data_IF_226699271540
#
_entry.id   IF_226699271540
#
_cell.length_a   1.000
_cell.length_b   1.000
_cell.length_c   1.000
_cell.angle_alpha   90.00
_cell.angle_beta   90.00
_cell.angle_gamma   90.00
#
_symmetry.space_group_name_H-M   'P 1'
#
loop_
_entity.id
_entity.type
_entity.pdbx_description
1 polymer ?
#
# COMPACT_ATOMS: atom_id res chain seq x y z
N UNK A 1 31.99 -8.80 39.98
CA UNK A 1 31.49 -10.37 39.18
C UNK A 1 31.97 -10.82 38.12
N UNK A 2 32.29 -12.48 37.93
CA UNK A 2 32.49 -13.04 36.78
C UNK A 2 31.39 -13.35 35.74
N UNK A 3 31.18 -12.44 34.40
CA UNK A 3 30.17 -12.78 34.09
C UNK A 3 30.12 -14.35 33.11
N UNK A 4 29.31 -15.06 33.20
CA UNK A 4 29.40 -16.30 32.56
C UNK A 4 28.69 -16.37 31.40
N UNK A 5 29.07 -17.83 30.92
CA UNK A 5 28.01 -17.81 29.47
C UNK A 5 26.67 -18.25 29.28
N UNK A 6 25.89 -18.41 30.56
CA UNK A 6 24.89 -18.30 31.27
C UNK A 6 24.04 -17.08 30.84
N UNK A 7 24.52 -15.97 31.52
CA UNK A 7 24.33 -14.67 31.87
C UNK A 7 23.91 -13.96 30.80
N UNK A 8 24.91 -14.33 30.15
CA UNK A 8 24.79 -13.54 28.54
C UNK A 8 23.29 -14.21 27.62
N UNK A 9 23.34 -15.05 27.63
CA UNK A 9 22.14 -16.37 26.93
C UNK A 9 21.23 -15.87 27.88
N UNK A 10 21.24 -15.90 29.03
CA UNK A 10 19.73 -15.84 29.69
C UNK A 10 19.47 -13.56 29.23
N UNK A 11 20.18 -12.93 29.29
CA UNK A 11 19.96 -11.67 28.72
C UNK A 11 19.59 -11.35 27.05
N UNK A 12 20.16 -12.26 26.30
CA UNK A 12 19.96 -12.71 24.84
C UNK A 12 18.63 -12.92 24.66
N UNK A 13 18.19 -13.66 25.94
CA UNK A 13 17.07 -14.29 25.23
C UNK A 13 15.66 -13.71 25.55
N UNK A 14 15.69 -12.52 26.64
CA UNK A 14 15.29 -11.59 27.41
C UNK A 14 14.87 -10.07 26.24
N UNK A 15 16.28 -9.66 25.79
CA UNK A 15 16.23 -8.58 25.32
C UNK A 15 16.33 -9.28 23.50
N UNK A 16 16.75 -10.14 23.10
CA UNK A 16 17.06 -10.75 21.72
C UNK A 16 18.07 -9.93 21.06
N UNK A 17 18.86 -9.27 21.89
CA UNK A 17 20.29 -8.78 21.27
C UNK A 17 21.45 -9.50 20.84
N UNK A 18 22.10 -8.68 19.87
CA UNK A 18 23.62 -9.84 19.66
C UNK A 18 23.89 -10.42 20.96
N UNK A 19 25.33 -11.44 21.07
CA UNK A 19 25.30 -11.87 22.10
C UNK A 19 26.55 -11.07 22.73
N UNK A 20 27.47 -10.21 21.69
CA UNK A 20 28.29 -9.35 22.28
C UNK A 20 28.02 -8.07 22.69
N UNK A 21 26.93 -7.69 21.98
CA UNK A 21 25.95 -6.69 22.86
C UNK A 21 25.89 -6.82 24.40
N UNK A 22 25.00 -8.31 24.03
CA UNK A 22 24.90 -8.71 25.95
C UNK A 22 25.87 -8.51 26.69
N UNK A 23 27.33 -9.49 26.13
CA UNK A 23 28.42 -9.95 27.21
C UNK A 23 28.92 -8.20 27.42
N UNK A 24 28.89 -7.36 26.51
CA UNK A 24 29.06 -6.03 26.62
C UNK A 24 28.43 -4.99 28.06
N UNK A 25 27.04 -5.60 27.66
CA UNK A 25 26.59 -4.31 28.48
C UNK A 25 26.37 -4.87 30.12
N UNK A 26 26.37 -6.33 29.67
CA UNK A 26 26.66 -7.06 31.50
C UNK A 26 27.40 -6.95 32.29
N UNK A 27 29.08 -6.48 31.43
CA UNK A 27 30.32 -5.96 31.57
C UNK A 27 30.17 -4.53 32.48
N UNK A 28 29.48 -3.73 31.56
CA UNK A 28 29.63 -2.28 32.18
C UNK A 28 28.69 -2.42 33.31
N UNK A 29 27.26 -3.03 33.17
CA UNK A 29 26.49 -2.84 34.56
C UNK A 29 27.06 -4.06 35.67
N UNK A 30 28.23 -4.86 35.87
CA UNK A 30 29.25 -5.25 36.69
C UNK A 30 27.99 -6.76 37.15
N UNK A 31 27.33 -6.61 35.65
CA UNK A 31 26.59 -8.39 36.03
C UNK A 31 25.28 -8.04 36.45
N UNK A 32 24.37 -6.58 36.75
CA UNK A 32 23.50 -6.49 36.78
C UNK A 32 22.35 -6.77 35.61
N UNK A 33 21.23 -7.23 35.66
CA UNK A 33 20.62 -7.73 34.60
C UNK A 33 19.97 -6.20 34.01
N UNK A 34 19.46 -5.46 35.10
CA UNK A 34 18.12 -4.50 34.56
C UNK A 34 19.28 -3.30 34.18
N UNK A 35 20.20 -3.50 34.66
CA UNK A 35 21.06 -2.30 34.07
C UNK A 35 21.98 -2.72 32.90
N UNK A 36 22.00 -4.03 32.30
CA UNK A 36 21.99 -4.15 31.06
C UNK A 36 21.33 -3.78 29.88
N UNK A 37 19.73 -4.47 30.60
CA UNK A 37 18.72 -4.16 29.66
C UNK A 37 18.58 -2.91 29.33
N UNK A 38 18.92 -1.59 30.51
CA UNK A 38 19.24 -0.43 30.12
C UNK A 38 19.87 0.25 29.11
N UNK A 39 21.05 -0.24 29.49
CA UNK A 39 22.17 -0.13 28.54
C UNK A 39 22.01 0.04 27.13
N UNK A 40 21.69 -1.57 26.75
CA UNK A 40 21.25 -1.62 25.42
C UNK A 40 19.77 -1.38 24.88
N UNK A 41 19.00 -0.64 25.48
CA UNK A 41 17.86 0.12 25.70
C UNK A 41 18.83 1.60 24.49
N UNK A 42 19.71 2.13 25.64
CA UNK A 42 20.33 3.14 25.19
C UNK A 42 21.01 3.19 24.24
N UNK A 43 21.91 2.10 23.70
CA UNK A 43 22.54 1.70 22.58
C UNK A 43 21.43 1.49 21.40
N UNK A 44 20.46 0.55 21.25
CA UNK A 44 19.18 0.58 20.24
C UNK A 44 19.00 2.49 19.76
N UNK A 45 18.78 3.23 20.80
CA UNK A 45 18.29 4.65 21.10
C UNK A 45 19.66 5.45 19.96
N UNK A 46 20.37 5.07 20.09
CA UNK A 46 21.66 5.46 19.59
C UNK A 46 21.82 5.16 18.13
N UNK A 47 21.82 3.91 17.69
CA UNK A 47 21.87 3.25 16.59
C UNK A 47 20.77 3.97 15.57
N UNK A 48 19.34 3.86 16.69
CA UNK A 48 18.33 4.79 15.69
C UNK A 48 17.97 6.03 15.26
N UNK A 49 18.78 6.78 16.06
CA UNK A 49 19.45 8.37 15.76
C UNK A 49 20.32 8.54 14.82
N UNK A 50 21.19 7.44 14.28
CA UNK A 50 22.17 7.34 13.34
C UNK A 50 21.56 6.88 12.58
N UNK A 51 20.41 5.98 11.98
CA UNK A 51 19.79 5.59 10.84
C UNK A 51 18.59 6.29 10.67
N UNK A 52 18.14 7.43 10.98
CA UNK A 52 17.16 8.53 10.97
C UNK A 52 16.83 8.72 9.60
N UNK A 53 17.91 8.92 8.98
CA UNK A 53 18.11 9.65 7.83
C UNK A 53 18.74 8.39 6.39
N UNK A 54 18.56 7.18 6.61
CA UNK A 54 18.43 5.74 5.91
C UNK A 54 16.83 6.05 5.10
N UNK A 55 16.81 5.31 4.09
CA UNK A 55 15.41 4.85 3.68
C UNK A 55 14.99 3.71 3.83
N UNK A 56 13.89 3.55 4.01
CA UNK A 56 13.45 1.76 4.50
C UNK A 56 12.84 1.67 2.94
N UNK A 57 13.71 0.58 2.35
CA UNK A 57 12.88 0.42 0.54
C UNK A 57 12.04 -0.72 0.64
N UNK A 58 12.36 -1.79 1.32
CA UNK A 58 12.06 -2.98 1.80
C UNK A 58 11.02 -3.15 2.82
N UNK A 59 10.21 -4.02 3.12
CA UNK A 59 9.29 -4.08 4.49
C UNK A 59 7.83 -5.34 4.50
N UNK A 60 7.75 -5.28 4.71
CA UNK A 60 6.25 -5.55 5.15
C UNK A 60 4.97 -5.08 4.96
N UNK A 61 4.04 -5.24 4.56
CA UNK A 61 2.40 -4.92 4.38
C UNK A 61 1.88 -6.10 4.96
N UNK A 62 0.63 -5.79 6.47
CA UNK A 62 -0.17 -6.83 7.10
C UNK A 62 -1.73 -5.51 7.04
N UNK A 63 -2.70 -6.92 6.85
CA UNK A 63 -4.15 -6.12 7.22
C UNK A 63 -4.52 -6.66 8.19
N UNK A 64 -5.44 -6.11 8.80
CA UNK A 64 -6.69 -6.81 9.57
C UNK A 64 -7.67 -6.39 9.78
N UNK A 65 -8.85 -7.27 9.50
CA UNK A 65 -10.29 -6.78 9.24
C UNK A 65 -11.00 -7.41 10.18
N UNK A 66 -12.01 -6.60 11.12
CA UNK A 66 -12.70 -6.84 12.12
C UNK A 66 -13.85 -6.35 12.03
N UNK A 67 -14.88 -7.02 11.07
CA UNK A 67 -16.51 -6.45 10.97
C UNK A 67 -16.45 -5.68 10.31
N UNK A 68 -16.69 -4.19 10.64
CA UNK A 68 -16.78 -2.66 9.71
C UNK A 68 -15.63 -2.21 9.89
N UNK A 69 -14.41 -2.75 10.22
CA UNK A 69 -13.06 -2.13 10.72
C UNK A 69 -12.21 -3.01 9.99
N UNK A 70 -11.21 -1.85 9.35
CA UNK A 70 -10.00 -2.65 8.75
C UNK A 70 -8.91 -1.65 8.55
N UNK A 71 -7.74 -2.09 8.96
CA UNK A 71 -6.20 -1.49 8.84
C UNK A 71 -5.78 -2.29 7.50
N UNK A 72 -4.58 -1.25 7.10
CA UNK A 72 -3.47 -1.46 6.52
C UNK A 72 -2.35 -1.09 7.49
N UNK A 73 -1.29 -2.09 7.42
CA UNK A 73 0.10 -1.30 8.07
C UNK A 73 0.76 -1.86 7.22
N UNK A 74 1.91 -0.66 7.10
CA UNK A 74 3.59 -0.96 6.64
C UNK A 74 4.38 -0.49 7.45
N UNK A 75 5.36 -1.84 7.82
CA UNK A 75 6.44 -1.65 8.42
C UNK A 75 8.05 -1.28 7.43
N UNK A 76 8.35 -0.35 7.42
CA UNK A 76 9.83 -0.63 6.40
C UNK A 76 11.30 -1.34 7.21
N UNK A 77 12.36 -1.68 6.49
CA UNK A 77 13.22 -2.42 6.76
C UNK A 77 14.15 -1.68 5.63
N UNK A 78 15.17 -2.16 5.79
CA UNK A 78 16.52 -1.37 4.31
C UNK A 78 16.89 -2.46 3.45
N UNK A 79 16.68 -3.92 4.55
CA UNK A 79 17.07 -4.66 3.42
C UNK A 79 15.98 -6.31 3.17
N UNK A 80 15.52 -6.95 2.11
CA UNK A 80 14.85 -7.53 1.58
C UNK A 80 15.17 -8.80 3.16
N UNK A 81 16.30 -9.58 3.28
CA UNK A 81 16.48 -9.96 4.50
C UNK A 81 16.15 -9.96 5.60
N UNK A 82 15.74 -8.89 6.00
CA UNK A 82 15.19 -8.70 7.12
C UNK A 82 13.26 -8.46 7.12
N UNK A 83 13.21 -8.22 6.32
CA UNK A 83 11.51 -8.28 5.32
C UNK A 83 11.35 -9.88 5.58
N UNK A 84 12.31 -10.27 5.05
CA UNK A 84 11.62 -11.98 5.12
C UNK A 84 11.96 -12.99 6.35
N UNK A 85 12.41 -12.23 7.50
CA UNK A 85 12.44 -12.56 8.56
C UNK A 85 11.78 -13.09 9.80
N UNK A 86 11.72 -14.07 10.31
CA UNK A 86 10.09 -14.41 10.99
C UNK A 86 10.02 -13.55 12.16
N UNK A 87 11.05 -13.29 13.21
CA UNK A 87 10.62 -12.46 13.77
C UNK A 87 10.63 -11.04 13.89
N UNK A 88 10.96 -10.49 12.27
CA UNK A 88 10.51 -8.95 12.17
C UNK A 88 8.78 -9.43 11.54
N UNK A 89 8.26 -10.17 10.92
CA UNK A 89 7.42 -10.31 10.40
C UNK A 89 6.05 -10.75 11.68
N UNK A 90 6.84 -11.30 12.87
CA UNK A 90 6.04 -11.72 14.64
C UNK A 90 5.97 -10.44 14.64
N UNK A 91 6.70 -9.27 14.65
CA UNK A 91 6.68 -7.81 15.10
C UNK A 91 6.09 -7.17 14.40
N UNK A 92 6.05 -7.24 13.26
CA UNK A 92 4.81 -6.48 12.23
C UNK A 92 3.59 -6.90 12.62
N UNK A 93 3.25 -8.38 13.25
CA UNK A 93 2.00 -8.82 13.25
C UNK A 93 1.61 -8.33 14.55
N UNK A 94 2.45 -8.24 15.58
CA UNK A 94 1.90 -7.62 17.09
C UNK A 94 1.62 -6.41 16.54
N UNK A 95 2.33 -5.49 16.12
CA UNK A 95 2.08 -4.36 15.87
C UNK A 95 0.36 -4.05 15.26
N UNK A 96 0.31 -4.68 14.21
CA UNK A 96 -1.04 -4.74 13.92
C UNK A 96 -2.00 -5.53 14.20
N UNK A 97 -1.56 -6.35 15.05
CA UNK A 97 -2.99 -6.84 16.57
C UNK A 97 -3.12 -5.66 17.68
N UNK A 98 -2.10 -4.76 18.00
CA UNK A 98 -2.93 -3.81 18.99
C UNK A 98 -3.26 -2.32 17.95
N UNK A 99 -2.27 -2.29 16.66
CA UNK A 99 -3.51 -1.20 15.64
C UNK A 99 -4.80 -1.69 15.46
N UNK A 100 -5.42 -2.80 15.73
CA UNK A 100 -6.27 -3.43 15.14
C UNK A 100 -7.32 -3.03 15.96
N UNK A 101 -6.69 -3.72 17.67
CA UNK A 101 -7.54 -3.72 18.73
C UNK A 101 -7.88 -2.35 19.44
N UNK A 102 -7.19 -0.95 19.08
CA UNK A 102 -7.11 0.25 19.46
C UNK A 102 -7.48 1.08 18.13
N UNK A 103 -7.56 1.10 17.01
CA UNK A 103 -7.99 1.43 16.04
C UNK A 103 -7.63 3.25 16.29
N UNK A 104 -6.43 3.32 16.33
CA UNK A 104 -6.04 4.49 16.28
C UNK A 104 -6.19 5.64 14.93
N UNK A 105 -6.30 6.22 14.95
CA UNK A 105 -6.88 7.52 13.87
C UNK A 105 -5.86 7.78 12.70
N UNK A 106 -4.53 7.76 13.19
CA UNK A 106 -3.36 8.03 12.42
C UNK A 106 -2.37 7.18 12.72
N UNK A 107 -0.66 7.40 12.05
CA UNK A 107 0.33 6.82 12.30
C UNK A 107 0.81 7.64 13.46
N UNK A 108 0.47 8.88 14.40
CA UNK A 108 1.32 9.04 15.19
C UNK A 108 0.09 8.77 16.36
N UNK A 109 -0.98 8.36 16.66
CA UNK A 109 -2.13 8.27 17.52
C UNK A 109 -1.05 6.09 17.43
N UNK A 110 -1.33 5.57 16.43
CA UNK A 110 -0.36 4.31 16.32
C UNK A 110 0.86 4.02 17.41
N UNK A 111 1.50 5.32 17.11
CA UNK A 111 3.37 5.12 17.91
C UNK A 111 3.16 5.05 19.18
N UNK A 112 2.36 6.09 19.62
CA UNK A 112 1.71 6.18 21.01
C UNK A 112 0.99 4.82 21.78
N UNK A 113 0.81 3.87 21.35
CA UNK A 113 0.19 2.95 21.73
C UNK A 113 0.85 1.77 22.43
N UNK A 114 0.56 0.89 23.69
CA UNK A 114 1.44 0.34 24.47
C UNK A 114 1.56 -0.97 23.85
N UNK A 115 2.63 -1.30 23.61
CA UNK A 115 3.27 -2.50 23.29
C UNK A 115 4.30 -3.53 24.16
N UNK A 116 3.53 -4.33 24.55
CA UNK A 116 4.88 -5.04 25.88
C UNK A 116 4.78 -3.72 27.25
N UNK A 117 6.23 -3.79 27.51
CA UNK A 117 6.76 -2.44 28.71
C UNK A 117 6.55 -1.11 27.80
N UNK A 118 6.34 -0.91 26.62
CA UNK A 118 6.41 0.48 25.91
C UNK A 118 5.41 0.99 24.93
N UNK A 119 6.09 1.67 24.64
CA UNK A 119 4.84 2.36 23.42
C UNK A 119 5.09 1.37 21.50
N UNK A 120 4.78 1.36 20.81
CA UNK A 120 5.09 1.01 19.27
C UNK A 120 6.41 2.20 18.86
N UNK A 121 6.27 3.15 18.95
CA UNK A 121 7.64 3.97 18.67
C UNK A 121 8.72 3.19 19.69
N UNK A 122 8.65 3.25 21.06
CA UNK A 122 9.90 2.74 21.69
C UNK A 122 10.48 1.37 21.13
N UNK A 123 9.33 0.34 20.75
CA UNK A 123 9.39 -0.87 20.18
C UNK A 123 9.78 -0.66 18.72
N UNK A 124 10.15 -0.05 18.13
CA UNK A 124 10.40 0.13 17.05
C UNK A 124 12.00 0.79 16.64
N UNK A 125 12.27 1.79 17.93
CA UNK A 125 13.65 2.07 18.21
C UNK A 125 14.14 0.61 18.89
N UNK A 126 14.04 -0.11 19.33
CA UNK A 126 14.20 -1.35 19.99
C UNK A 126 14.53 -2.24 18.68
N UNK A 127 13.46 -2.64 18.05
CA UNK A 127 13.87 -3.40 17.11
C UNK A 127 14.82 -3.03 16.22
N UNK A 128 15.52 -2.16 15.61
CA UNK A 128 16.71 -0.75 15.11
C UNK A 128 17.69 -1.06 15.57
N UNK A 129 17.55 -1.13 17.08
CA UNK A 129 18.73 -1.87 17.88
C UNK A 129 19.30 -3.11 17.77
N UNK A 130 18.23 -3.67 17.70
CA UNK A 130 18.54 -5.25 17.89
C UNK A 130 18.67 -5.69 16.47
N UNK A 131 18.20 -5.33 15.34
CA UNK A 131 18.47 -5.64 13.89
C UNK A 131 19.82 -4.93 12.82
N UNK A 132 20.06 -3.99 13.94
CA UNK A 132 20.98 -2.81 13.15
C UNK A 132 20.65 -2.15 11.87
N UNK A 133 19.55 -2.16 11.06
CA UNK A 133 18.82 -1.55 10.03
C UNK A 133 17.53 -0.75 10.83
N UNK A 134 16.89 0.57 10.04
CA UNK A 134 15.77 1.22 10.48
C UNK A 134 15.07 0.58 10.31
N UNK A 135 13.96 0.70 11.58
CA UNK A 135 12.87 -0.39 10.95
C UNK A 135 12.44 1.07 11.92
N UNK A 136 10.79 1.22 11.04
CA UNK A 136 9.92 2.50 10.71
C UNK A 136 8.72 2.14 9.94
N UNK A 137 7.33 2.69 10.81
CA UNK A 137 6.01 2.50 10.23
C UNK A 137 6.25 3.76 9.45
N UNK A 138 6.38 2.90 7.87
CA UNK A 138 5.93 3.58 6.57
C UNK A 138 4.95 4.04 6.37
N UNK A 139 3.48 3.41 6.78
CA UNK A 139 2.52 3.66 5.96
C UNK A 139 1.31 3.07 7.08
N UNK A 140 0.19 3.86 7.39
CA UNK A 140 -0.95 3.16 8.40
C UNK A 140 -2.05 3.82 8.06
N UNK A 141 -3.14 2.64 7.69
CA UNK A 141 -4.32 3.59 7.44
C UNK A 141 -5.30 2.51 8.06
N UNK A 142 -6.45 3.37 8.49
CA UNK A 142 -7.68 2.89 9.77
C UNK A 142 -8.69 3.10 8.47
N UNK A 143 -9.75 2.44 8.20
CA UNK A 143 -10.78 2.35 7.37
C UNK A 143 -11.95 1.84 8.44
N UNK A 144 -13.04 2.70 8.68
CA UNK A 144 -14.54 1.79 8.77
C UNK A 144 -15.89 2.16 7.67
N UNK A 145 -16.06 1.35 7.85
CA UNK A 145 -17.22 1.12 6.60
C UNK A 145 -18.64 0.09 6.35
N UNK A 146 -19.31 0.19 5.90
CA UNK A 146 -20.45 -1.00 5.47
C UNK A 146 -20.16 -2.51 5.34
N UNK A 147 -19.41 -2.37 4.02
CA UNK A 147 -18.84 -3.53 3.83
C UNK A 147 -17.15 -3.28 3.12
N UNK A 148 -16.34 -4.56 3.94
CA UNK A 148 -14.94 -4.06 4.16
C UNK A 148 -14.04 -5.60 3.07
N UNK A 149 -13.19 -5.39 2.15
CA UNK A 149 -12.36 -6.33 1.20
C UNK A 149 -10.89 -5.75 1.48
N UNK A 150 -10.34 -6.70 1.99
CA UNK A 150 -8.85 -6.52 1.86
C UNK A 150 -8.19 -7.43 1.34
N UNK A 151 -6.93 -7.08 0.82
CA UNK A 151 -5.45 -7.96 -0.35
C UNK A 151 -4.52 -7.67 -0.04
N UNK A 152 -3.52 -8.69 0.56
CA UNK A 152 -2.44 -8.33 0.32
C UNK A 152 -1.86 -8.57 -1.08
N UNK A 153 -0.84 -8.29 -1.88
CA UNK A 153 -0.70 -8.96 -2.76
C UNK A 153 0.94 -9.92 -2.51
N UNK A 154 1.08 -10.81 -3.40
CA UNK A 154 2.02 -11.55 -3.07
C UNK A 154 3.37 -11.06 -2.60
N UNK A 155 4.35 -10.80 -2.04
CA UNK A 155 5.62 -10.52 -1.21
C UNK A 155 5.22 -9.31 -0.29
N UNK A 156 4.09 -9.21 0.34
CA UNK A 156 3.73 -8.45 1.54
C UNK A 156 3.96 -7.01 1.24
N UNK A 157 4.25 -6.45 0.12
CA UNK A 157 4.63 -5.39 -0.46
C UNK A 157 3.90 -4.41 -0.72
N UNK A 158 2.39 -4.67 -0.79
CA UNK A 158 1.38 -4.23 -1.15
C UNK A 158 0.26 -4.27 -0.34
N UNK A 159 -0.37 -3.70 -0.26
CA UNK A 159 -1.81 -3.65 0.62
C UNK A 159 -2.91 -2.94 -0.40
N UNK A 160 -4.36 -3.53 -0.24
CA UNK A 160 -5.66 -2.63 -0.74
C UNK A 160 -6.63 -2.54 0.65
N UNK A 161 -7.43 -1.83 0.98
CA UNK A 161 -8.47 -1.87 1.48
C UNK A 161 -9.54 -1.17 0.35
N UNK A 162 -10.67 -2.09 0.36
CA UNK A 162 -11.83 -1.97 -0.42
C UNK A 162 -13.00 -1.41 0.58
N UNK A 163 -13.48 -0.19 0.49
CA UNK A 163 -14.71 0.06 1.23
C UNK A 163 -15.75 0.34 -0.13
N UNK A 164 -17.33 -0.67 0.24
CA UNK A 164 -18.12 -0.61 -0.55
C UNK A 164 -19.58 -0.97 -0.08
N UNK A 165 -20.65 -0.26 -1.16
CA UNK A 165 -22.02 -0.98 -0.50
C UNK A 165 -22.31 -2.25 -1.52
N UNK A 166 -22.97 -3.22 -1.06
CA UNK A 166 -23.23 -4.59 -1.69
C UNK A 166 -24.58 -4.47 -2.18
N UNK A 167 -25.49 -4.00 -1.69
CA UNK A 167 -27.20 -3.36 -1.88
C UNK A 167 -27.32 -4.72 -1.56
N UNK A 168 -26.81 -5.39 -0.70
CA UNK A 168 -27.40 -7.05 -0.36
C UNK A 168 -27.64 -8.09 -1.02
N UNK A 169 -26.25 -8.25 -2.15
CA UNK A 169 -26.01 -9.02 -3.16
C UNK A 169 -24.96 -10.44 -2.57
N UNK A 170 -25.77 -11.17 -2.76
CA UNK A 170 -24.94 -12.95 -2.36
C UNK A 170 -23.58 -12.52 -3.47
N UNK A 171 -22.25 -13.28 -2.70
CA UNK A 171 -20.87 -13.16 -3.17
C UNK A 171 -20.74 -11.84 -3.52
N UNK A 172 -21.49 -10.77 -2.86
CA UNK A 172 -20.04 -9.19 -3.02
C UNK A 172 -18.92 -9.33 -2.41
N UNK A 173 -18.66 -10.13 -1.25
CA UNK A 173 -17.15 -10.07 -0.71
C UNK A 173 -16.49 -10.78 -1.78
N UNK A 174 -16.36 -11.65 -2.21
CA UNK A 174 -15.68 -12.02 -3.89
C UNK A 174 -15.44 -11.41 -4.55
N UNK A 175 -16.40 -10.76 -4.85
CA UNK A 175 -16.44 -9.84 -6.13
C UNK A 175 -15.84 -8.61 -5.88
N UNK A 176 -15.70 -8.32 -4.67
CA UNK A 176 -14.84 -6.73 -3.86
C UNK A 176 -13.31 -7.17 -3.81
N UNK A 177 -12.99 -8.40 -3.14
CA UNK A 177 -12.21 -9.23 -2.88
C UNK A 177 -11.19 -9.31 -4.00
N UNK A 178 -11.87 -9.68 -5.78
CA UNK A 178 -11.10 -9.58 -6.87
C UNK A 178 -10.90 -7.97 -7.45
N UNK A 179 -11.61 -7.36 -7.19
CA UNK A 179 -11.83 -5.61 -7.51
C UNK A 179 -10.34 -5.24 -6.13
N UNK A 180 -10.01 -5.27 -5.02
CA UNK A 180 -8.79 -5.27 -4.61
C UNK A 180 -7.41 -5.75 -5.11
N UNK A 181 -7.80 -7.16 -5.80
CA UNK A 181 -6.44 -7.76 -6.53
C UNK A 181 -6.30 -6.91 -8.08
N UNK A 182 -7.39 -6.13 -8.35
CA UNK A 182 -7.00 -5.73 -9.63
C UNK A 182 -6.63 -4.36 -9.35
N UNK A 183 -7.10 -3.66 -8.14
CA UNK A 183 -6.72 -2.26 -8.22
C UNK A 183 -5.18 -2.61 -7.43
N UNK A 184 -4.81 -3.67 -6.70
CA UNK A 184 -3.18 -4.08 -6.15
C UNK A 184 -1.86 -4.41 -8.07
N UNK A 185 -2.56 -4.55 -8.88
CA UNK A 185 -2.11 -4.94 -9.93
C UNK A 185 -1.77 -3.36 -11.03
N UNK A 186 -3.06 -2.79 -11.06
CA UNK A 186 -3.32 -1.75 -11.75
C UNK A 186 -2.64 -0.69 -11.33
N UNK A 187 -2.51 -0.48 -9.39
CA UNK A 187 -2.25 0.52 -8.68
C UNK A 187 -3.13 1.92 -9.55
N UNK A 188 -4.18 2.42 -9.67
CA UNK A 188 -5.13 3.79 -10.01
C UNK A 188 -4.61 4.78 -8.84
N UNK A 189 -4.14 5.99 -8.96
CA UNK A 189 -3.42 7.15 -8.58
C UNK A 189 -5.08 8.02 -8.48
N UNK A 190 -6.39 7.69 -8.97
CA UNK A 190 -7.66 8.04 -8.23
C UNK A 190 -8.73 7.12 -8.69
N UNK A 191 -9.62 7.46 -7.68
CA UNK A 191 -11.07 6.82 -7.62
C UNK A 191 -11.77 7.04 -9.00
N UNK A 192 -11.81 8.28 -9.10
CA UNK A 192 -12.80 8.61 -10.44
C UNK A 192 -12.67 9.55 -11.53
N UNK A 193 -12.96 9.19 -12.83
CA UNK A 193 -12.43 9.97 -13.55
C UNK A 193 -12.81 11.70 -13.40
N UNK A 194 -13.68 11.78 -12.82
CA UNK A 194 -14.31 13.13 -12.36
C UNK A 194 -12.95 13.89 -11.40
N UNK A 195 -12.04 13.16 -10.61
CA UNK A 195 -10.98 13.97 -9.97
C UNK A 195 -9.70 14.26 -10.68
N UNK A 196 -9.99 13.86 -12.41
CA UNK A 196 -8.93 14.95 -13.13
C UNK A 196 -9.36 15.93 -13.09
N UNK A 197 -8.14 17.03 -13.56
CA UNK A 197 -8.94 18.31 -14.23
C UNK A 197 -9.11 18.27 -15.94
N UNK A 198 -9.69 19.21 -15.92
CA UNK A 198 -10.08 19.61 -17.83
C UNK A 198 -9.01 19.57 -18.24
N UNK A 199 -7.88 20.68 -18.27
CA UNK A 199 -6.55 20.62 -18.74
C UNK A 199 -5.85 19.20 -19.11
N UNK A 200 -5.66 18.39 -18.10
CA UNK A 200 -5.13 16.60 -17.44
C UNK A 200 -6.20 16.06 -18.66
N UNK A 201 -6.89 16.17 -19.15
CA UNK A 201 -7.96 15.36 -19.89
C UNK A 201 -7.29 15.56 -21.02
N UNK A 202 -7.56 16.62 -21.40
CA UNK A 202 -7.10 17.19 -22.55
C UNK A 202 -5.91 17.19 -23.30
N UNK A 203 -5.02 17.43 -22.23
CA UNK A 203 -3.76 16.76 -23.02
C UNK A 203 -3.69 14.86 -23.16
N UNK A 204 -4.05 14.36 -22.54
CA UNK A 204 -4.42 12.79 -22.50
C UNK A 204 -4.85 12.44 -23.84
N UNK A 205 -5.82 13.29 -24.11
CA UNK A 205 -7.19 13.13 -25.27
C UNK A 205 -6.14 13.23 -26.39
N UNK A 206 -5.70 14.47 -26.60
CA UNK A 206 -4.12 14.65 -27.70
C UNK A 206 -3.57 13.77 -27.62
N UNK A 207 -2.72 13.74 -27.03
CA UNK A 207 -1.69 12.46 -26.83
C UNK A 207 -1.57 11.38 -27.35
N UNK A 208 -3.11 10.37 -27.02
CA UNK A 208 -3.56 9.80 -27.51
C UNK A 208 -4.26 9.42 -28.86
N UNK A 209 -4.68 10.65 -29.16
CA UNK A 209 -5.33 11.17 -30.40
C UNK A 209 -3.54 10.91 -31.57
N UNK A 210 -3.03 11.75 -30.96
CA UNK A 210 -1.32 11.64 -31.76
C UNK A 210 -0.81 10.12 -32.39
N UNK A 211 -0.77 9.38 -30.98
CA UNK A 211 -0.30 7.96 -31.20
C UNK A 211 -1.19 7.05 -32.13
N UNK A 212 -2.37 7.24 -32.14
CA UNK A 212 -3.25 6.27 -32.67
C UNK A 212 -3.06 6.69 -34.89
N UNK A 213 -2.61 8.17 -34.80
CA UNK A 213 -2.38 8.47 -35.88
C UNK A 213 -1.23 8.38 -35.99
N UNK A 214 -0.12 8.46 -35.86
CA UNK A 214 1.38 7.78 -36.30
C UNK A 214 1.09 6.01 -36.32
N UNK A 215 0.56 5.52 -35.36
CA UNK A 215 0.44 4.11 -35.87
C UNK A 215 -1.00 4.16 -37.16
N UNK A 216 -1.93 4.68 -37.50
CA UNK A 216 -2.35 5.05 -38.36
C UNK A 216 -1.74 4.85 -40.06
N UNK A 217 -0.23 5.89 -39.74
CA UNK A 217 0.66 6.25 -41.20
C UNK A 217 1.22 4.74 -41.28
N UNK A 218 1.86 4.31 -40.16
CA UNK A 218 2.77 3.05 -40.48
C UNK A 218 1.33 1.51 -41.13
N UNK A 219 -0.08 1.57 -39.92
CA UNK A 219 -0.54 0.57 -41.04
C UNK A 219 -1.37 0.89 -41.99
N UNK A 220 -1.18 1.87 -42.81
CA UNK A 220 -1.76 2.41 -44.54
C UNK A 220 -0.35 2.15 -45.08
N UNK A 221 0.74 2.63 -44.59
CA UNK A 221 1.85 1.50 -45.86
C UNK A 221 2.20 0.40 -45.25
N UNK A 222 1.66 -0.90 -44.65
CA UNK A 222 1.50 -1.95 -44.45
C UNK A 222 0.08 -2.55 -45.23
N UNK A 223 -0.52 -1.56 -45.78
CA UNK A 223 -1.90 -1.64 -46.30
C UNK A 223 -3.15 -2.49 -44.98
N UNK A 224 -3.03 -2.06 -43.57
CA UNK A 224 -3.50 -2.66 -42.98
C UNK A 224 -4.96 -1.80 -42.87
N UNK A 225 -5.79 -2.08 -42.34
CA UNK A 225 -7.14 -1.49 -41.64
C UNK A 225 -6.57 -0.30 -40.89
N UNK A 226 -7.03 0.97 -41.01
CA UNK A 226 -6.71 1.79 -39.88
C UNK A 226 -7.57 1.74 -38.75
N UNK A 227 -6.95 2.82 -37.38
CA UNK A 227 -7.68 2.74 -36.15
C UNK A 227 -8.85 3.61 -36.46
N UNK A 228 -10.09 3.61 -35.50
CA UNK A 228 -10.31 5.01 -35.54
C UNK A 228 -9.97 6.20 -34.47
N UNK A 229 -9.84 6.88 -34.80
CA UNK A 229 -9.21 8.08 -33.92
C UNK A 229 -10.09 8.51 -32.58
N UNK A 230 -10.12 7.99 -31.65
CA UNK A 230 -11.10 8.29 -30.66
C UNK A 230 -11.19 10.04 -30.58
N UNK A 231 -12.36 10.68 -30.43
CA UNK A 231 -12.67 11.96 -29.84
C UNK A 231 -12.74 12.05 -28.64
N UNK A 232 -12.96 11.17 -27.42
CA UNK A 232 -13.07 10.79 -26.19
C UNK A 232 -12.51 9.90 -25.36
N UNK A 233 -11.32 10.05 -25.02
CA UNK A 233 -11.15 9.33 -23.85
C UNK A 233 -11.20 9.50 -22.21
N UNK A 234 -12.47 9.88 -21.90
CA UNK A 234 -12.77 10.10 -20.49
C UNK A 234 -14.48 10.09 -21.00
N UNK A 235 -15.43 9.18 -19.87
CA UNK A 235 -16.67 9.61 -20.35
C UNK A 235 -17.36 11.52 -19.59
N UNK A 236 -16.21 11.60 -18.41
CA UNK A 236 -16.30 12.98 -18.66
C UNK A 236 -16.59 14.08 -19.16
N UNK A 237 -16.04 13.76 -20.34
CA UNK A 237 -16.02 14.46 -21.72
C UNK A 237 -17.55 14.10 -22.23
N UNK A 238 -17.94 13.34 -22.54
CA UNK A 238 -19.00 13.13 -23.20
C UNK A 238 -20.90 13.69 -22.42
N UNK A 239 -20.92 15.12 -22.36
CA UNK A 239 -21.65 15.95 -21.72
C UNK A 239 -22.84 15.88 -22.72
N UNK A 240 -24.16 15.94 -22.21
CA UNK A 240 -25.50 15.74 -23.01
C UNK A 240 -25.60 16.95 -24.46
N UNK A 241 -24.69 17.86 -24.04
CA UNK A 241 -24.67 18.21 -25.62
C UNK A 241 -23.94 17.83 -26.23
N UNK A 242 -22.31 17.10 -26.12
CA UNK A 242 -21.31 16.82 -26.90
C UNK A 242 -22.13 15.25 -27.31
N UNK A 243 -23.01 14.49 -26.73
CA UNK A 243 -23.78 13.21 -26.80
C UNK A 243 -24.53 13.27 -28.22
N UNK A 244 -25.32 14.97 -27.59
CA UNK A 244 -26.26 14.90 -28.43
C UNK A 244 -26.17 15.33 -30.49
N UNK A 245 -24.70 16.20 -30.38
CA UNK A 245 -23.76 16.61 -31.00
C UNK A 245 -23.23 15.41 -31.99
N UNK A 246 -22.71 14.07 -31.35
CA UNK A 246 -22.40 12.67 -31.87
C UNK A 246 -23.13 12.03 -32.32
N UNK A 247 -23.96 12.29 -31.78
CA UNK A 247 -25.41 11.46 -32.40
C UNK A 247 -25.98 12.39 -33.90
N UNK A 248 -25.78 13.05 -34.14
CA UNK A 248 -26.21 14.10 -35.14
C UNK A 248 -25.37 13.74 -36.12
N UNK A 249 -23.69 13.62 -35.73
CA UNK A 249 -22.43 13.37 -36.73
C UNK A 249 -22.68 12.01 -37.27
N UNK A 250 -23.17 10.80 -36.67
CA UNK A 250 -23.06 9.92 -37.29
C UNK A 250 -24.53 9.60 -37.57
N UNK A 251 -25.39 10.23 -37.56
CA UNK A 251 -26.93 10.31 -38.22
C UNK A 251 -26.71 10.66 -39.54
N UNK A 252 -25.75 11.65 -39.50
CA UNK A 252 -25.46 12.23 -41.05
C UNK A 252 -24.75 11.13 -42.26
N UNK A 253 -23.39 11.10 -41.11
CA UNK A 253 -21.86 10.28 -41.82
C UNK A 253 -23.38 8.50 -42.22
N UNK A 254 -24.18 8.28 -41.55
CA UNK A 254 -25.00 7.17 -42.25
C UNK A 254 -26.22 7.64 -43.18
N UNK A 255 -26.66 8.26 -43.36
CA UNK A 255 -27.39 9.06 -44.37
C UNK A 255 -26.49 9.15 -45.82
N UNK A 256 -25.07 9.46 -45.39
CA UNK A 256 -24.63 9.46 -46.46
C UNK A 256 -23.89 8.64 -47.62
N UNK A 257 -23.48 7.71 -46.01
CA UNK A 257 -23.17 6.07 -46.82
C UNK A 257 -24.50 5.03 -47.77
N UNK A 258 -25.95 5.73 -46.93
CA UNK A 258 -26.94 5.19 -47.51
C UNK A 258 -27.07 4.02 -46.82
N UNK A 259 -26.56 3.95 -45.40
CA UNK A 259 -27.09 2.81 -44.63
C UNK A 259 -28.40 2.58 -43.74
N UNK A 260 -28.83 1.59 -43.95
CA UNK A 260 -30.21 1.64 -43.03
C UNK A 260 -30.17 2.08 -41.20
N UNK A 261 -30.54 2.81 -40.66
CA UNK A 261 -30.55 3.36 -39.19
C UNK A 261 -30.68 1.68 -38.40
N UNK A 262 -30.12 0.54 -38.49
CA UNK A 262 -30.48 -0.39 -37.94
C UNK A 262 -29.09 -0.22 -36.80
N UNK A 263 -28.50 0.31 -36.20
CA UNK A 263 -27.42 0.35 -35.11
C UNK A 263 -27.53 0.94 -34.18
N UNK A 264 -28.75 0.69 -32.87
CA UNK A 264 -29.14 1.19 -32.21
C UNK A 264 -27.30 1.25 -31.15
N UNK A 265 -27.15 2.50 -30.67
CA UNK A 265 -26.35 2.21 -29.72
C UNK A 265 -26.17 1.51 -28.16
N UNK A 266 -26.14 0.10 -27.82
CA UNK A 266 -26.43 -0.10 -26.98
C UNK A 266 -25.74 0.54 -26.11
N UNK A 267 -25.39 1.70 -25.42
CA UNK A 267 -25.24 2.10 -23.85
C UNK A 267 -25.08 1.35 -22.75
N UNK A 268 -24.32 0.35 -22.30
CA UNK A 268 -24.01 -0.76 -21.22
C UNK A 268 -24.30 0.62 -20.24
N UNK A 269 -25.20 0.34 -19.55
CA UNK A 269 -25.37 0.74 -18.20
C UNK A 269 -24.70 -0.59 -17.18
#
# INVERSE_FOLDING_TARGET
MTITAGDVKKLREITGAGMMDCKKALTESGGDLDGAIDILRKQGQKVAAKRADRSTNEGVVVSRLDGNKAILLAIGCETDFVAKNDGFQDFVNSVADVAMKNFPADREALLALSLGEGTVEEALIEQTGKIGEKIDVTEYTAVEGDNLATYIHAGSKIGVIVNYKDGGKDGADQFFKGIAMHIAAMRPTILSADEFDADYIAKETEAFQNQIKVENEERQRLGKHLKNVPQFVSISQLTPEVLAKVKTDIEAELAAEGKPRKFGIKLFR
#
